data_IF_366052360581
#
_entry.id   IF_366052360581
#
_cell.length_a   1.000
_cell.length_b   1.000
_cell.length_c   1.000
_cell.angle_alpha   90.00
_cell.angle_beta   90.00
_cell.angle_gamma   90.00
#
_symmetry.space_group_name_H-M   'P 1'
#
loop_
_entity.id
_entity.type
_entity.pdbx_description
1 polymer ?
#
# COMPACT_ATOMS: atom_id res chain seq x y z
N UNK A 1 13.24 8.43 24.12
CA UNK A 1 12.28 7.49 22.98
C UNK A 1 11.99 6.23 23.44
N UNK A 2 10.85 5.39 24.31
CA UNK A 2 11.24 4.32 24.68
C UNK A 2 9.77 4.20 24.24
N UNK A 3 9.59 3.85 22.98
CA UNK A 3 8.54 3.11 22.27
C UNK A 3 8.63 1.52 22.00
N UNK A 4 8.25 0.94 22.75
CA UNK A 4 7.86 -0.32 22.82
C UNK A 4 7.57 -0.88 21.07
N UNK A 5 8.85 -1.80 20.80
CA UNK A 5 8.70 -2.27 19.27
C UNK A 5 7.67 -3.73 19.15
N UNK A 6 6.47 -3.82 20.12
CA UNK A 6 5.52 -4.57 20.11
C UNK A 6 4.72 -4.08 19.87
N UNK A 7 3.98 -4.74 18.61
CA UNK A 7 2.45 -3.51 18.30
C UNK A 7 1.58 -4.11 19.49
N UNK A 8 0.91 -3.12 19.51
CA UNK A 8 -0.86 -3.54 20.50
C UNK A 8 -1.53 -4.90 19.68
N UNK A 9 -1.34 -4.32 18.44
CA UNK A 9 -2.59 -5.45 17.54
C UNK A 9 -1.29 -5.91 16.23
N UNK A 10 -2.01 -6.98 16.06
CA UNK A 10 -1.69 -7.49 14.68
C UNK A 10 -2.86 -8.43 13.80
N UNK A 11 -2.99 -7.56 12.79
CA UNK A 11 -4.16 -8.47 11.94
C UNK A 11 -3.71 -8.90 10.62
N UNK A 12 -3.71 -10.21 10.15
CA UNK A 12 -3.73 -10.38 9.05
C UNK A 12 -5.41 -10.88 8.06
N UNK A 13 -5.69 -9.49 7.20
CA UNK A 13 -6.26 -9.67 6.10
C UNK A 13 -6.56 -10.13 4.48
N UNK A 14 -6.64 -11.43 4.45
CA UNK A 14 -6.84 -11.98 3.23
C UNK A 14 -7.91 -11.21 2.05
N UNK A 15 -7.27 -10.75 1.05
CA UNK A 15 -7.53 -9.80 -0.13
C UNK A 15 -6.74 -10.07 -1.15
N UNK A 16 -7.48 -9.66 -2.40
CA UNK A 16 -6.69 -9.69 -3.97
C UNK A 16 -6.44 -8.24 -3.69
N UNK A 17 -5.72 -7.51 -3.95
CA UNK A 17 -5.34 -5.92 -4.28
C UNK A 17 -5.74 -5.47 -5.62
N UNK A 18 -5.95 -6.95 -6.64
CA UNK A 18 -6.52 -5.80 -7.91
C UNK A 18 -8.57 -6.21 -8.05
N UNK A 19 -9.16 -6.49 -7.02
CA UNK A 19 -10.61 -6.31 -6.69
C UNK A 19 -10.52 -4.78 -5.96
N UNK A 20 -11.51 -4.60 -6.31
CA UNK A 20 -12.32 -2.76 -5.78
C UNK A 20 -12.76 -3.23 -4.10
N UNK A 21 -12.65 -4.51 -3.47
CA UNK A 21 -13.08 -5.12 -1.98
C UNK A 21 -12.07 -4.75 -1.41
N UNK A 22 -10.88 -4.57 -1.99
CA UNK A 22 -10.04 -5.46 -0.42
C UNK A 22 -9.92 -3.82 0.12
N UNK A 23 -10.09 -2.49 0.15
CA UNK A 23 -10.68 -1.60 1.34
C UNK A 23 -11.57 -2.28 2.32
N UNK A 24 -12.72 -2.40 1.68
CA UNK A 24 -14.39 -3.31 2.70
C UNK A 24 -13.43 -4.02 4.08
N UNK A 25 -12.82 -4.70 2.94
CA UNK A 25 -12.43 -5.70 4.03
C UNK A 25 -10.56 -5.67 5.07
N UNK A 26 -10.57 -4.83 4.64
CA UNK A 26 -9.39 -3.57 5.77
C UNK A 26 -9.72 -2.97 6.74
N UNK A 27 -11.18 -2.04 6.59
CA UNK A 27 -12.28 -0.91 7.12
C UNK A 27 -12.78 -2.25 7.84
N UNK A 28 -13.25 -3.39 7.99
CA UNK A 28 -14.10 -4.00 8.88
C UNK A 28 -12.91 -4.96 9.27
N UNK A 29 -11.88 -5.39 9.13
CA UNK A 29 -10.78 -5.68 10.06
C UNK A 29 -10.48 -4.18 11.23
N UNK A 30 -11.19 -2.95 11.35
CA UNK A 30 -10.84 -2.44 12.01
C UNK A 30 -9.79 -1.37 11.51
N UNK A 31 -9.22 -1.44 10.69
CA UNK A 31 -8.34 0.03 9.91
C UNK A 31 -9.06 1.30 10.36
N UNK A 32 -8.49 2.64 10.95
CA UNK A 32 -8.82 3.80 10.73
C UNK A 32 -8.21 4.29 9.99
N UNK A 33 -9.30 4.69 8.70
CA UNK A 33 -8.58 6.06 7.55
C UNK A 33 -8.19 7.35 8.36
N UNK A 34 -8.47 7.57 9.64
CA UNK A 34 -8.21 9.38 10.30
C UNK A 34 -6.93 8.97 11.20
N UNK A 35 -6.29 7.90 11.17
CA UNK A 35 -5.13 8.38 11.84
C UNK A 35 -3.86 7.90 10.51
N UNK A 36 -2.63 8.93 10.62
CA UNK A 36 -1.81 8.59 9.84
C UNK A 36 -1.15 6.97 9.43
N UNK A 37 -0.97 6.69 8.50
CA UNK A 37 -0.41 5.14 8.13
C UNK A 37 0.36 5.65 7.52
N UNK A 38 1.63 4.34 7.64
CA UNK A 38 2.79 4.45 6.86
C UNK A 38 2.41 2.78 6.15
N UNK A 39 2.38 3.17 4.81
CA UNK A 39 2.14 1.97 3.65
C UNK A 39 3.60 1.37 3.07
N UNK A 40 3.15 -0.28 3.18
CA UNK A 40 4.49 -0.94 2.37
C UNK A 40 4.30 -1.94 1.31
N UNK A 41 4.49 -1.64 0.64
CA UNK A 41 4.13 -2.34 -0.82
C UNK A 41 5.83 -2.78 -1.46
N UNK A 42 6.23 -4.19 -0.84
CA UNK A 42 7.45 -4.40 -1.30
C UNK A 42 6.94 -5.72 -2.05
N UNK A 43 7.97 -5.63 -3.55
CA UNK A 43 8.16 -6.85 -4.31
C UNK A 43 6.67 -7.11 -4.65
N UNK A 44 5.43 -6.17 -4.86
CA UNK A 44 4.33 -6.15 -5.52
C UNK A 44 4.31 -5.59 -6.49
N UNK A 45 4.24 -4.25 -6.84
CA UNK A 45 4.23 -3.16 -7.58
C UNK A 45 4.51 -3.98 -9.17
N UNK A 46 5.32 -4.26 -9.44
CA UNK A 46 5.95 -5.47 -10.59
C UNK A 46 5.31 -6.05 -11.44
N UNK A 47 4.85 -6.72 -10.07
CA UNK A 47 3.65 -7.80 -10.42
C UNK A 47 2.33 -7.40 -11.38
N UNK A 48 1.55 -6.25 -10.82
CA UNK A 48 0.68 -5.46 -11.22
C UNK A 48 0.57 -5.00 -12.40
N UNK A 49 -0.22 -5.21 -13.69
CA UNK A 49 -0.78 -4.29 -14.58
C UNK A 49 -0.64 -2.84 -14.15
N UNK A 50 -0.17 -1.95 -14.97
CA UNK A 50 -0.40 -0.58 -15.07
C UNK A 50 -1.38 -0.31 -14.38
N UNK A 51 -3.32 -0.01 -14.84
CA UNK A 51 -4.56 -0.12 -14.11
C UNK A 51 -4.99 -0.89 -12.94
N UNK A 52 -4.13 -1.84 -12.55
CA UNK A 52 -4.03 -1.74 -10.92
C UNK A 52 -3.34 -1.29 -10.26
N UNK A 53 -2.08 -1.03 -10.60
CA UNK A 53 -1.37 -0.02 -9.86
C UNK A 53 -1.47 1.29 -9.42
N UNK A 54 -2.36 1.91 -10.36
CA UNK A 54 -2.86 3.27 -10.43
C UNK A 54 -4.44 2.73 -9.65
N UNK A 55 -5.00 2.12 -9.87
CA UNK A 55 -6.13 1.55 -8.99
C UNK A 55 -5.60 1.39 -7.39
N UNK A 56 -5.16 0.87 -7.32
CA UNK A 56 -4.50 0.78 -5.74
C UNK A 56 -3.81 1.71 -4.66
N UNK A 57 -2.72 2.95 -5.62
CA UNK A 57 -2.59 4.03 -5.23
C UNK A 57 -3.53 5.12 -4.93
N UNK A 58 -4.31 4.94 -5.94
CA UNK A 58 -5.35 6.08 -5.31
C UNK A 58 -6.71 5.15 -4.36
N UNK A 59 -6.78 4.27 -4.41
CA UNK A 59 -7.10 3.69 -3.09
C UNK A 59 -6.28 4.03 -1.63
N UNK A 60 -5.29 3.88 -1.66
CA UNK A 60 -4.61 4.48 -0.65
C UNK A 60 -4.84 5.61 -0.02
N UNK A 61 -4.49 6.13 -1.08
CA UNK A 61 -4.76 7.91 -1.03
C UNK A 61 -6.10 8.33 -0.56
N UNK A 62 -6.63 7.43 -1.01
CA UNK A 62 -8.68 8.00 -0.19
C UNK A 62 -8.39 6.96 1.15
N UNK A 63 -7.42 6.37 1.49
CA UNK A 63 -7.73 5.85 3.02
C UNK A 63 -6.57 6.32 3.99
N UNK A 64 -5.80 7.51 3.45
CA UNK A 64 -4.88 8.00 3.80
C UNK A 64 -5.38 9.31 4.69
N UNK A 65 -4.73 9.75 6.01
CA UNK A 65 -4.84 10.53 6.65
C UNK A 65 -3.97 11.85 6.45
N UNK A 66 -3.79 13.09 6.57
CA UNK A 66 -2.77 13.71 6.24
C UNK A 66 -1.62 13.43 7.25
N UNK A 67 -0.70 13.61 6.87
CA UNK A 67 1.03 12.80 7.42
C UNK A 67 0.99 11.60 7.47
N UNK A 68 -0.14 10.89 6.54
CA UNK A 68 0.25 9.00 6.25
C UNK A 68 1.42 9.38 5.18
N UNK A 69 2.23 8.10 5.07
CA UNK A 69 3.89 7.54 4.32
C UNK A 69 3.53 6.76 3.62
N UNK A 70 3.80 6.62 2.44
CA UNK A 70 4.04 5.09 1.51
C UNK A 70 5.63 5.22 1.29
N UNK A 71 6.06 3.29 1.23
CA UNK A 71 7.04 2.95 0.83
C UNK A 71 6.96 2.16 -0.21
N UNK A 72 7.49 1.44 -0.91
CA UNK A 72 7.73 0.45 -1.91
C UNK A 72 8.68 0.68 -3.27
N UNK A 73 8.40 -0.59 -3.79
CA UNK A 73 9.19 -0.56 -4.96
C UNK A 73 8.46 -0.44 -6.09
N UNK A 74 9.22 0.35 -7.39
CA UNK A 74 8.36 0.39 -8.60
C UNK A 74 9.23 -0.44 -9.94
N UNK A 75 8.54 -1.61 -10.00
CA UNK A 75 8.88 -1.59 -11.50
C UNK A 75 9.32 -1.11 -12.74
N UNK A 76 10.20 -0.90 -12.99
CA UNK A 76 10.24 0.30 -14.46
C UNK A 76 11.23 -0.06 -15.61
N UNK A 77 10.84 -0.61 -17.02
CA UNK A 77 11.73 -0.49 -17.84
C UNK A 77 12.53 0.51 -17.78
N UNK A 78 14.02 0.66 -17.71
CA UNK A 78 14.80 1.23 -18.37
C UNK A 78 14.52 2.09 -19.47
N UNK A 79 14.88 3.17 -19.85
CA UNK A 79 15.06 3.57 -21.61
C UNK A 79 15.80 3.59 -21.99
N UNK A 80 15.28 2.50 -23.33
CA UNK A 80 15.95 1.82 -24.01
C UNK A 80 17.17 2.24 -24.82
N UNK A 81 17.65 3.50 -24.56
CA UNK A 81 18.60 4.95 -24.63
C UNK A 81 19.71 5.32 -23.89
N UNK A 82 19.51 4.49 -22.91
CA UNK A 82 20.59 5.16 -21.47
C UNK A 82 22.13 3.96 -21.68
N UNK A 83 21.92 3.17 -22.82
CA UNK A 83 23.39 2.29 -23.52
C UNK A 83 23.26 2.58 -24.50
N UNK A 84 24.00 3.61 -25.13
CA UNK A 84 24.28 4.18 -26.16
C UNK A 84 25.68 4.79 -25.88
#
# INVERSE_FOLDING_TARGET
MDASLIPERHEMVVADVNDFNWEEKLLSAGFDPSAPTFWALEGLTMYLERGSNIALLKTIDILSAPGSEIWGDVGGRAPEDLCS
#
